data_IF_871605609914
#
_entry.id   IF_871605609914
#
_cell.length_a   1.000
_cell.length_b   1.000
_cell.length_c   1.000
_cell.angle_alpha   90.00
_cell.angle_beta   90.00
_cell.angle_gamma   90.00
#
_symmetry.space_group_name_H-M   'P 1'
#
loop_
_entity.id
_entity.type
_entity.pdbx_description
1 polymer ?
#
# COMPACT_ATOMS: atom_id res chain seq x y z
N UNK A 1 36.63 -67.16 6.91
CA UNK A 1 37.13 -65.60 7.40
C UNK A 1 37.76 -65.29 5.87
N UNK A 2 36.76 -64.37 5.54
CA UNK A 2 36.83 -63.19 4.31
C UNK A 2 36.54 -61.68 4.35
N UNK A 3 37.79 -61.45 3.84
CA UNK A 3 37.60 -60.13 4.62
C UNK A 3 36.58 -58.64 4.51
N UNK A 4 36.11 -58.31 5.42
CA UNK A 4 34.84 -57.15 4.80
C UNK A 4 35.85 -55.56 5.15
N UNK A 5 36.03 -55.24 3.59
CA UNK A 5 37.04 -53.88 3.58
C UNK A 5 35.50 -53.02 3.71
N UNK A 6 36.26 -51.85 5.05
CA UNK A 6 35.82 -51.00 5.61
C UNK A 6 35.73 -50.04 4.20
N UNK A 7 34.61 -49.79 4.66
CA UNK A 7 33.75 -48.88 3.63
C UNK A 7 34.32 -47.32 4.49
N UNK A 8 35.05 -46.64 3.97
CA UNK A 8 35.33 -45.20 4.94
C UNK A 8 35.78 -44.43 3.43
N UNK A 9 35.14 -42.86 2.79
CA UNK A 9 35.24 -42.15 2.26
C UNK A 9 33.93 -41.31 2.22
N UNK A 10 34.02 -40.25 3.02
CA UNK A 10 33.56 -38.67 2.93
C UNK A 10 32.27 -38.67 2.80
N UNK A 11 31.41 -38.20 3.85
CA UNK A 11 30.16 -37.24 3.90
C UNK A 11 30.54 -35.70 3.90
N UNK A 12 31.18 -34.92 2.66
CA UNK A 12 31.06 -33.93 2.37
C UNK A 12 29.37 -33.45 2.23
N UNK A 13 28.74 -33.50 3.31
CA UNK A 13 27.81 -31.89 3.35
C UNK A 13 28.40 -30.80 3.22
N UNK A 14 28.18 -30.53 1.88
CA UNK A 14 28.37 -29.61 0.89
C UNK A 14 26.96 -28.95 1.30
N UNK A 15 27.06 -27.69 2.81
CA UNK A 15 26.17 -27.01 2.68
C UNK A 15 25.59 -26.02 1.76
N UNK A 16 25.16 -26.41 0.43
CA UNK A 16 24.36 -25.32 -0.64
C UNK A 16 23.76 -24.28 0.16
N UNK A 17 23.90 -23.35 0.58
CA UNK A 17 23.05 -22.07 0.62
C UNK A 17 22.31 -21.93 -0.40
N UNK A 18 21.05 -22.34 -0.98
CA UNK A 18 20.61 -21.87 -1.95
C UNK A 18 20.29 -20.45 -1.63
N UNK A 19 20.82 -20.09 -3.27
CA UNK A 19 20.35 -18.87 -3.69
C UNK A 19 19.00 -18.86 -3.64
N UNK A 20 18.53 -18.13 -2.75
CA UNK A 20 16.94 -17.56 -2.33
C UNK A 20 16.45 -16.86 -3.97
N UNK A 21 15.28 -17.94 -4.54
CA UNK A 21 15.36 -17.23 -5.98
C UNK A 21 14.75 -16.25 -5.56
N UNK A 22 14.81 -15.33 -6.45
CA UNK A 22 14.14 -13.66 -6.65
C UNK A 22 12.77 -13.60 -7.09
N UNK A 23 12.05 -12.81 -6.49
CA UNK A 23 10.73 -12.65 -6.77
C UNK A 23 10.59 -12.06 -8.20
N UNK A 24 9.12 -12.21 -8.62
CA UNK A 24 9.27 -11.53 -10.12
C UNK A 24 7.69 -11.22 -9.94
N UNK A 25 7.14 -9.81 -10.68
CA UNK A 25 5.69 -9.27 -10.46
C UNK A 25 5.98 -9.00 -11.61
N UNK A 26 4.93 -9.52 -12.22
CA UNK A 26 4.60 -8.65 -13.74
C UNK A 26 3.74 -7.41 -13.50
N UNK A 27 4.19 -6.05 -14.03
CA UNK A 27 3.38 -4.55 -14.22
C UNK A 27 2.67 -4.81 -15.26
N UNK A 28 1.63 -3.75 -15.21
CA UNK A 28 1.01 -3.41 -16.56
C UNK A 28 1.30 -2.06 -16.32
N UNK A 29 1.60 -1.45 -18.05
CA UNK A 29 1.98 -0.02 -18.20
C UNK A 29 1.27 0.09 -19.79
N UNK A 30 1.17 1.51 -20.50
CA UNK A 30 1.17 1.95 -21.48
C UNK A 30 -0.72 1.90 -21.51
N UNK A 31 -1.57 2.28 -20.56
CA UNK A 31 -2.76 2.25 -20.28
C UNK A 31 -3.92 1.54 -20.90
N UNK A 32 -4.56 0.43 -20.00
CA UNK A 32 -5.45 -0.26 -19.97
C UNK A 32 -5.07 -1.84 -19.68
N UNK A 33 -3.35 -1.72 -19.04
CA UNK A 33 -2.59 -2.77 -19.44
C UNK A 33 -2.26 -3.46 -20.98
N UNK A 34 -1.87 -2.85 -21.76
CA UNK A 34 -1.80 -2.96 -23.02
C UNK A 34 -0.14 -3.41 -22.97
N UNK A 35 0.50 -3.53 -22.08
CA UNK A 35 1.91 -3.67 -22.00
C UNK A 35 2.36 -4.36 -20.62
N UNK A 36 3.30 -5.69 -20.73
CA UNK A 36 3.44 -6.12 -19.20
C UNK A 36 4.78 -6.68 -19.41
N UNK A 37 5.88 -6.17 -18.19
CA UNK A 37 6.87 -6.62 -18.39
C UNK A 37 6.94 -7.36 -16.74
N UNK A 38 7.81 -8.34 -16.45
CA UNK A 38 8.53 -8.50 -15.03
C UNK A 38 9.25 -7.76 -14.18
N UNK A 39 9.39 -7.26 -12.90
CA UNK A 39 10.10 -6.28 -12.27
C UNK A 39 11.12 -7.82 -11.41
N UNK A 40 12.02 -7.68 -11.29
CA UNK A 40 12.42 -8.85 -10.12
C UNK A 40 13.33 -7.99 -8.95
N UNK A 41 12.64 -8.46 -7.99
CA UNK A 41 12.86 -8.33 -6.42
C UNK A 41 13.76 -9.74 -5.88
N UNK A 42 15.06 -8.63 -5.32
CA UNK A 42 16.11 -9.74 -4.64
C UNK A 42 15.20 -10.10 -3.05
N UNK A 43 15.90 -11.70 -2.91
CA UNK A 43 15.77 -11.80 -1.74
C UNK A 43 15.80 -10.80 -0.48
N UNK A 44 16.77 -10.37 -0.48
CA UNK A 44 17.43 -9.51 0.45
C UNK A 44 16.50 -8.33 0.56
N UNK A 45 15.83 -7.61 -0.45
CA UNK A 45 14.88 -6.37 -0.34
C UNK A 45 13.51 -6.81 0.29
N UNK A 46 13.07 -8.06 0.14
CA UNK A 46 11.92 -8.32 0.55
C UNK A 46 12.28 -8.72 1.45
N UNK A 47 13.09 -9.45 2.15
CA UNK A 47 13.58 -9.56 3.17
C UNK A 47 13.63 -8.05 4.36
N UNK A 48 14.03 -7.10 3.83
CA UNK A 48 13.97 -5.49 4.45
C UNK A 48 12.61 -5.11 4.16
N UNK A 49 11.90 -5.44 3.56
CA UNK A 49 10.17 -4.93 3.42
C UNK A 49 9.80 -5.59 4.63
N UNK A 50 9.79 -7.19 4.44
CA UNK A 50 8.90 -7.89 5.37
C UNK A 50 9.18 -7.23 7.33
N UNK A 51 10.35 -6.97 7.27
CA UNK A 51 10.66 -6.30 8.40
C UNK A 51 10.51 -5.09 8.97
N UNK A 52 10.26 -3.79 7.81
CA UNK A 52 9.37 -2.85 7.74
C UNK A 52 7.94 -3.39 7.93
N UNK A 53 6.97 -3.99 7.36
CA UNK A 53 5.67 -4.44 7.79
C UNK A 53 5.09 -5.48 8.92
N UNK A 54 6.29 -5.62 9.61
CA UNK A 54 6.06 -6.52 11.03
C UNK A 54 6.61 -5.64 11.76
N UNK A 55 7.17 -4.09 11.68
CA UNK A 55 6.49 -3.23 13.24
C UNK A 55 5.76 -2.71 13.27
N UNK A 56 4.47 -2.93 12.65
CA UNK A 56 2.95 -2.38 12.86
C UNK A 56 2.63 -3.53 13.76
N UNK A 57 1.90 -2.68 14.58
CA UNK A 57 1.28 -3.44 16.09
C UNK A 57 -0.49 -3.12 15.51
N UNK A 58 -0.72 -2.39 14.82
CA UNK A 58 -2.41 -2.10 14.53
C UNK A 58 -2.69 -2.30 12.54
N UNK A 59 -3.85 -2.52 12.57
CA UNK A 59 -4.04 -1.73 11.03
C UNK A 59 -3.79 -1.02 10.71
N UNK A 60 -3.96 0.32 11.54
CA UNK A 60 -3.81 1.49 11.14
C UNK A 60 -2.31 1.88 10.80
N UNK A 61 -1.35 1.36 11.72
CA UNK A 61 -0.28 1.63 11.32
C UNK A 61 0.62 0.24 10.66
N UNK A 62 0.06 -0.98 9.75
CA UNK A 62 0.41 -1.50 8.77
C UNK A 62 0.04 -0.98 7.23
N UNK A 63 -1.44 -0.43 7.08
CA UNK A 63 -1.39 0.61 6.60
C UNK A 63 -0.67 1.77 6.08
N UNK A 64 -0.38 2.25 7.71
CA UNK A 64 0.45 3.70 7.22
C UNK A 64 1.93 3.11 6.58
N UNK A 65 2.56 1.59 7.25
CA UNK A 65 4.10 1.35 6.34
C UNK A 65 3.39 0.34 5.09
N UNK A 66 2.17 0.12 4.90
CA UNK A 66 1.90 -0.39 3.33
C UNK A 66 2.12 0.73 2.72
N UNK A 67 1.47 1.38 2.94
CA UNK A 67 1.30 3.09 1.54
C UNK A 67 3.08 3.06 1.46
N UNK A 68 3.80 3.43 2.41
CA UNK A 68 5.14 3.41 1.72
C UNK A 68 6.17 2.18 1.22
N UNK A 69 6.29 1.13 2.15
CA UNK A 69 6.15 -0.53 1.13
C UNK A 69 5.83 -0.23 -0.43
N UNK A 70 4.55 0.15 -1.19
CA UNK A 70 4.02 0.06 -2.21
C UNK A 70 5.23 1.22 -2.89
N UNK A 71 5.06 2.35 -2.57
CA UNK A 71 5.59 3.06 -3.24
C UNK A 71 7.35 2.72 -2.82
N UNK A 72 8.05 2.33 -2.40
CA UNK A 72 9.14 1.42 -2.32
C UNK A 72 9.41 0.74 -3.74
N UNK A 73 8.35 -0.60 -3.54
CA UNK A 73 8.23 -1.38 -4.62
C UNK A 73 7.79 -0.65 -6.23
N UNK A 74 7.03 0.15 -6.30
CA UNK A 74 7.34 1.03 -7.42
C UNK A 74 8.27 1.47 -7.95
N UNK A 75 9.12 2.09 -6.76
CA UNK A 75 10.04 2.77 -7.44
C UNK A 75 11.37 1.85 -8.17
N UNK A 76 11.42 0.51 -7.07
CA UNK A 76 12.51 -0.78 -7.46
C UNK A 76 11.74 -1.08 -9.09
N UNK A 77 10.82 -1.27 -9.29
CA UNK A 77 10.17 -1.65 -10.42
C UNK A 77 10.26 -0.46 -11.42
N UNK A 78 10.35 0.54 -11.09
CA UNK A 78 10.58 1.57 -11.97
C UNK A 78 12.17 1.61 -12.43
N UNK A 79 12.76 1.41 -11.69
CA UNK A 79 14.13 1.54 -12.30
C UNK A 79 14.86 0.12 -13.29
N UNK A 80 14.07 -0.84 -13.47
CA UNK A 80 14.10 -1.93 -14.54
C UNK A 80 13.26 -1.85 -15.49
N UNK A 81 11.52 -0.66 -15.47
CA UNK A 81 10.72 -1.14 -16.17
C UNK A 81 10.25 0.89 -16.90
N UNK A 82 10.22 0.49 -18.24
CA UNK A 82 9.82 2.01 -18.52
C UNK A 82 8.71 2.46 -17.75
N UNK A 83 7.99 2.06 -17.15
CA UNK A 83 7.07 2.51 -16.13
C UNK A 83 7.46 3.57 -15.07
N UNK A 84 8.79 3.64 -15.03
CA UNK A 84 9.58 4.79 -14.41
C UNK A 84 9.31 6.15 -14.82
N UNK A 85 8.58 6.08 -16.27
CA UNK A 85 8.88 7.52 -16.61
C UNK A 85 7.13 7.86 -16.05
N UNK A 86 6.38 7.31 -15.70
CA UNK A 86 5.18 7.54 -15.12
C UNK A 86 4.68 8.75 -14.06
N UNK A 87 3.92 9.17 -14.59
CA UNK A 87 3.47 10.40 -13.43
C UNK A 87 1.95 10.21 -13.01
N UNK A 88 1.71 11.11 -11.60
CA UNK A 88 0.86 11.06 -11.24
C UNK A 88 -0.85 11.51 -12.44
N UNK A 89 -1.64 10.81 -12.19
CA UNK A 89 -2.97 10.90 -13.04
C UNK A 89 -3.06 10.71 -14.43
N UNK A 90 -3.68 10.73 -15.18
CA UNK A 90 -3.58 10.61 -16.81
C UNK A 90 -2.56 11.80 -17.66
N UNK A 91 -2.79 12.70 -17.26
CA UNK A 91 -2.44 14.20 -18.17
C UNK A 91 -0.87 14.72 -17.89
N UNK A 92 -0.08 14.22 -16.56
CA UNK A 92 1.56 14.57 -16.70
C UNK A 92 2.30 13.60 -17.41
N UNK A 93 1.81 12.43 -18.19
CA UNK A 93 2.33 11.51 -19.04
C UNK A 93 1.90 11.29 -20.38
N UNK A 94 1.37 12.06 -20.50
CA UNK A 94 0.66 11.73 -22.13
C UNK A 94 1.64 11.55 -23.49
N UNK A 95 1.73 10.69 -24.02
CA UNK A 95 2.29 9.97 -24.98
C UNK A 95 3.81 9.49 -24.53
N UNK A 96 4.00 9.46 -23.27
CA UNK A 96 5.37 8.84 -22.72
C UNK A 96 4.85 7.23 -22.74
N UNK A 97 6.05 6.90 -22.69
CA UNK A 97 6.26 5.31 -23.04
C UNK A 97 6.15 4.30 -21.42
N UNK A 98 5.74 3.59 -21.06
CA UNK A 98 5.78 3.70 -19.31
C UNK A 98 4.83 3.98 -18.81
N UNK A 99 3.68 5.11 -19.39
CA UNK A 99 2.63 5.83 -18.54
C UNK A 99 1.84 4.74 -18.07
N UNK A 100 0.51 4.88 -17.01
CA UNK A 100 -0.12 4.29 -16.26
C UNK A 100 -0.91 4.89 -16.00
N UNK A 101 -2.16 3.87 -16.51
CA UNK A 101 -3.82 4.77 -15.79
C UNK A 101 -3.99 3.90 -14.90
N UNK A 102 -5.28 4.17 -14.55
CA UNK A 102 -5.92 3.15 -13.07
C UNK A 102 -6.15 2.32 -13.35
N UNK A 103 -6.24 1.23 -14.50
CA UNK A 103 -6.40 -0.09 -14.51
C UNK A 103 -5.07 -0.48 -14.48
N UNK A 104 -3.94 0.14 -14.96
CA UNK A 104 -2.63 -0.45 -14.88
C UNK A 104 -1.70 -0.25 -13.17
N UNK A 105 -2.11 0.78 -12.55
CA UNK A 105 -1.59 0.98 -11.21
C UNK A 105 -2.50 -0.18 -10.40
N UNK A 106 -3.99 0.00 -10.42
CA UNK A 106 -4.90 -1.46 -9.94
C UNK A 106 -4.43 -2.83 -10.00
N UNK A 107 -4.01 -3.07 -11.32
CA UNK A 107 -3.90 -4.36 -11.39
C UNK A 107 -2.14 -4.95 -10.91
N UNK A 108 -1.29 -3.81 -11.02
CA UNK A 108 0.07 -4.17 -10.90
C UNK A 108 0.27 -3.82 -9.14
N UNK A 109 -0.63 -2.61 -8.29
CA UNK A 109 -0.34 -2.97 -7.17
C UNK A 109 -1.02 -3.99 -6.24
N UNK A 110 -2.54 -5.04 -7.38
CA UNK A 110 -3.07 -5.84 -6.50
C UNK A 110 -1.80 -7.05 -6.87
N UNK A 111 -0.88 -6.73 -7.90
CA UNK A 111 0.36 -8.28 -8.06
C UNK A 111 0.87 -7.64 -6.64
N UNK A 112 1.13 -7.01 -6.61
CA UNK A 112 2.46 -6.45 -5.40
C UNK A 112 1.97 -7.15 -3.50
N UNK A 113 0.46 -6.89 -3.98
CA UNK A 113 -0.63 -7.10 -2.96
C UNK A 113 0.11 -8.60 -2.24
N UNK A 114 -0.32 -9.18 -3.43
CA UNK A 114 -0.49 -10.73 -3.07
C UNK A 114 1.06 -11.45 -3.06
N UNK A 115 1.86 -10.48 -3.60
CA UNK A 115 3.84 -10.71 -3.27
C UNK A 115 3.84 -10.78 -1.61
N UNK A 116 3.29 -9.74 -1.05
CA UNK A 116 3.44 -9.85 0.23
C UNK A 116 2.24 -10.77 0.79
N UNK A 117 1.30 -10.76 0.24
CA UNK A 117 0.29 -11.40 1.44
C UNK A 117 0.97 -13.13 1.11
N UNK A 118 0.84 -14.06 -0.30
CA UNK A 118 1.65 -14.92 0.12
C UNK A 118 3.09 -15.09 0.41
N UNK A 119 4.02 -14.27 0.80
CA UNK A 119 4.91 -13.95 1.97
C UNK A 119 4.85 -13.99 2.89
N UNK A 120 3.30 -14.00 4.07
CA UNK A 120 3.26 -13.86 5.08
C UNK A 120 3.38 -12.55 5.54
N UNK A 121 3.71 -11.63 4.96
CA UNK A 121 4.11 -10.21 5.15
C UNK A 121 2.87 -9.13 5.71
N UNK A 122 1.89 -9.06 5.46
CA UNK A 122 0.93 -8.69 5.78
C UNK A 122 -0.08 -9.58 6.85
N UNK A 123 -0.11 -8.65 8.32
CA UNK A 123 -0.48 -9.59 9.20
C UNK A 123 -1.56 -9.15 9.83
N UNK A 124 -2.35 -7.81 9.16
CA UNK A 124 -3.79 -7.33 9.80
C UNK A 124 -5.00 -7.41 8.77
N UNK A 125 -4.51 -7.38 7.40
CA UNK A 125 -5.08 -7.14 6.37
C UNK A 125 -4.78 -8.87 5.18
N UNK A 126 -5.88 -9.45 4.50
CA UNK A 126 -5.66 -9.78 3.28
C UNK A 126 -6.00 -8.75 2.37
N UNK A 127 -5.42 -9.46 0.64
CA UNK A 127 -5.83 -8.73 -0.34
C UNK A 127 -7.20 -8.96 -0.65
N UNK A 128 -8.11 -8.25 -1.14
CA UNK A 128 -9.27 -8.39 -1.47
C UNK A 128 -9.67 -8.05 -3.12
N UNK A 129 -10.96 -8.62 -3.83
CA UNK A 129 -10.96 -7.95 -5.38
C UNK A 129 -11.10 -6.66 -5.55
N UNK A 130 -10.24 -6.32 -6.13
CA UNK A 130 -9.82 -4.73 -6.92
C UNK A 130 -11.72 -4.04 -6.97
N UNK A 131 -11.30 -3.05 -6.26
CA UNK A 131 -12.76 -1.78 -6.20
C UNK A 131 -13.02 -1.00 -7.84
N UNK A 132 -14.30 -0.81 -8.41
CA UNK A 132 -14.63 0.35 -9.18
C UNK A 132 -15.48 1.16 -8.83
N UNK A 133 -14.80 1.87 -8.73
CA UNK A 133 -15.63 3.85 -8.97
C UNK A 133 -16.51 4.12 -10.22
N UNK A 134 -17.71 4.32 -10.37
CA UNK A 134 -18.43 4.99 -11.34
C UNK A 134 -18.56 6.61 -11.54
N UNK A 135 -18.06 7.37 -11.86
CA UNK A 135 -18.59 8.58 -11.09
C UNK A 135 -19.81 9.29 -12.65
N UNK A 136 -20.38 10.01 -12.17
CA UNK A 136 -21.54 10.22 -13.92
C UNK A 136 -21.89 9.07 -14.94
N UNK A 137 -21.90 8.00 -14.95
CA UNK A 137 -22.03 6.66 -15.14
C UNK A 137 -20.62 6.69 -16.18
N UNK A 138 -19.91 7.48 -16.63
CA UNK A 138 -18.69 7.54 -17.89
C UNK A 138 -17.35 7.14 -16.69
N UNK A 139 -17.28 8.23 -16.02
CA UNK A 139 -15.70 7.97 -15.53
C UNK A 139 -15.88 7.03 -14.87
N UNK A 140 -14.84 6.32 -15.09
CA UNK A 140 -14.47 4.48 -14.16
C UNK A 140 -13.15 4.85 -13.71
N UNK A 141 -12.78 4.82 -12.32
CA UNK A 141 -11.44 4.59 -11.61
C UNK A 141 -11.57 3.11 -10.71
N UNK A 142 -10.68 2.47 -10.87
CA UNK A 142 -10.34 1.50 -10.31
C UNK A 142 -8.91 1.39 -9.56
N UNK A 143 -8.90 0.65 -8.25
CA UNK A 143 -8.17 0.83 -7.32
C UNK A 143 -7.83 -0.64 -6.62
N UNK A 144 -6.64 -1.14 -5.89
CA UNK A 144 -6.36 -2.73 -5.24
C UNK A 144 -7.21 -2.08 -4.19
N UNK A 145 -7.25 -3.44 -3.43
CA UNK A 145 -8.18 -3.49 -1.92
C UNK A 145 -7.21 -4.63 -1.08
N UNK A 146 -7.61 -3.96 0.51
CA UNK A 146 -7.22 -4.63 1.10
C UNK A 146 -8.40 -4.89 2.20
N UNK A 147 -8.62 -5.75 2.73
CA UNK A 147 -9.77 -6.27 3.80
C UNK A 147 -9.07 -6.48 5.04
N UNK A 148 -9.11 -5.55 6.17
CA UNK A 148 -9.21 -6.11 7.76
C UNK A 148 -9.44 -7.40 8.62
N UNK A 149 -8.44 -7.82 8.39
CA UNK A 149 -8.52 -8.82 9.42
C UNK A 149 -9.08 -8.90 10.60
N UNK A 150 -9.62 -10.69 11.31
CA UNK A 150 -10.35 -10.54 12.52
C UNK A 150 -9.81 -9.86 13.73
N UNK A 151 -10.00 -9.02 14.66
CA UNK A 151 -9.33 -7.24 15.27
C UNK A 151 -8.11 -7.97 16.42
N UNK A 152 -7.12 -7.70 15.67
CA UNK A 152 -5.75 -7.93 16.83
C UNK A 152 -6.44 -6.80 18.14
N UNK A 153 -5.74 -6.70 19.23
CA UNK A 153 -5.87 -6.44 20.37
C UNK A 153 -6.32 -5.03 20.71
N UNK A 154 -7.85 -4.89 20.39
CA UNK A 154 -8.42 -3.52 20.89
C UNK A 154 -8.07 -2.16 21.05
N UNK A 155 -7.66 -1.86 20.16
CA UNK A 155 -6.99 -0.17 20.60
C UNK A 155 -7.38 0.29 21.80
N UNK A 156 -6.29 0.92 22.54
CA UNK A 156 -6.63 1.68 23.91
C UNK A 156 -8.03 2.55 23.51
N UNK A 157 -8.88 2.22 25.17
CA UNK A 157 -10.28 3.02 24.73
C UNK A 157 -9.96 4.30 23.99
N UNK A 158 -10.73 4.75 23.16
CA UNK A 158 -10.81 6.23 23.04
C UNK A 158 -10.23 7.04 23.87
N UNK A 159 -9.40 8.02 24.13
CA UNK A 159 -9.28 9.06 25.06
C UNK A 159 -10.72 9.38 25.23
N UNK A 160 -11.37 9.83 26.24
CA UNK A 160 -12.52 10.34 26.72
C UNK A 160 -12.59 11.71 26.12
N UNK A 161 -13.75 11.97 25.44
CA UNK A 161 -14.10 12.88 24.93
C UNK A 161 -13.48 14.21 25.46
N UNK A 162 -12.43 15.12 24.67
CA UNK A 162 -12.14 15.92 25.34
C UNK A 162 -13.03 16.65 24.80
N UNK A 163 -13.10 17.72 25.99
CA UNK A 163 -14.72 18.69 25.85
C UNK A 163 -13.65 19.86 24.97
N UNK A 164 -14.64 20.18 24.25
CA UNK A 164 -14.44 21.17 22.84
C UNK A 164 -14.03 22.28 24.00
N UNK A 165 -12.90 22.76 24.39
CA UNK A 165 -13.10 24.07 25.45
C UNK A 165 -12.22 25.11 24.43
N UNK A 166 -12.41 24.80 22.98
CA UNK A 166 -12.37 25.72 21.89
C UNK A 166 -13.35 27.27 22.25
N UNK A 167 -15.12 27.07 22.52
CA UNK A 167 -15.90 28.07 22.41
C UNK A 167 -15.75 28.17 24.06
N UNK A 168 -14.75 27.87 24.78
CA UNK A 168 -15.02 28.21 26.35
C UNK A 168 -13.93 29.41 26.22
N UNK A 169 -12.48 28.69 26.09
CA UNK A 169 -11.49 29.68 25.64
C UNK A 169 -11.49 31.12 25.00
N UNK A 170 -12.65 30.76 23.79
CA UNK A 170 -13.08 31.93 22.89
C UNK A 170 -14.01 33.08 23.28
N UNK A 171 -14.76 32.32 24.51
CA UNK A 171 -15.77 33.43 25.24
C UNK A 171 -14.80 33.93 26.27
N UNK A 172 -13.78 33.55 26.28
CA UNK A 172 -13.00 33.77 27.92
C UNK A 172 -12.03 35.35 26.95
N UNK A 173 -11.38 34.69 26.18
CA UNK A 173 -10.32 35.89 25.35
C UNK A 173 -11.52 36.75 24.41
N UNK A 174 -11.21 38.15 25.09
CA UNK A 174 -11.70 38.74 23.87
C UNK A 174 -11.09 39.16 22.50
N UNK A 175 -11.65 37.58 21.33
CA UNK A 175 -10.28 37.45 20.43
C UNK A 175 -11.35 37.03 19.19
N UNK A 176 -12.34 37.61 19.17
CA UNK A 176 -13.27 37.97 17.70
C UNK A 176 -12.47 37.80 16.38
N UNK A 177 -11.25 38.56 16.33
CA UNK A 177 -10.51 39.35 15.60
C UNK A 177 -9.80 37.86 15.31
N UNK A 178 -9.27 37.05 16.12
CA UNK A 178 -8.74 35.52 15.59
C UNK A 178 -9.50 34.45 15.07
N UNK A 179 -10.83 33.99 15.68
CA UNK A 179 -12.16 33.65 14.78
C UNK A 179 -12.14 33.95 13.39
N UNK A 180 -12.02 34.72 12.92
CA UNK A 180 -11.80 35.00 11.54
C UNK A 180 -10.68 34.44 10.75
N UNK A 181 -9.84 34.29 11.39
CA UNK A 181 -8.16 34.27 10.95
C UNK A 181 -7.68 32.86 11.49
N UNK A 182 -8.28 31.92 12.11
CA UNK A 182 -8.84 30.15 11.81
C UNK A 182 -8.70 29.67 10.36
N UNK A 183 -8.14 29.02 9.82
CA UNK A 183 -8.25 28.47 9.26
C UNK A 183 -9.14 27.22 9.82
N UNK A 184 -10.27 26.85 8.74
CA UNK A 184 -11.43 26.05 8.99
C UNK A 184 -10.55 24.52 8.47
N UNK A 185 -10.22 23.96 9.66
CA UNK A 185 -9.79 22.62 9.84
C UNK A 185 -10.41 21.92 8.67
N UNK A 186 -9.71 21.39 7.38
CA UNK A 186 -10.21 20.55 6.72
C UNK A 186 -11.04 19.31 7.30
N UNK A 187 -12.18 19.45 7.30
CA UNK A 187 -12.73 17.90 7.86
C UNK A 187 -12.41 16.47 7.48
N UNK A 188 -11.08 16.17 8.67
CA UNK A 188 -10.09 15.14 8.46
C UNK A 188 -11.55 13.94 8.76
N UNK A 189 -11.83 13.69 7.71
CA UNK A 189 -12.72 12.24 7.84
C UNK A 189 -12.48 11.58 8.95
N UNK A 190 -13.26 11.10 9.76
CA UNK A 190 -13.12 10.27 11.05
C UNK A 190 -12.47 9.49 10.89
N UNK A 191 -11.40 9.06 11.21
CA UNK A 191 -10.50 7.45 10.71
C UNK A 191 -11.01 7.13 11.35
N UNK A 192 -11.73 5.94 11.24
CA UNK A 192 -11.93 4.86 12.43
C UNK A 192 -10.64 4.69 13.25
N UNK A 193 -11.12 4.73 14.30
CA UNK A 193 -10.28 4.76 15.73
C UNK A 193 -9.90 3.39 16.12
N UNK A 194 -10.52 2.36 15.55
CA UNK A 194 -10.27 0.91 16.00
C UNK A 194 -9.76 0.02 14.97
N UNK A 195 -9.57 -1.05 14.60
CA UNK A 195 -8.91 -2.26 14.04
C UNK A 195 -11.08 -2.62 13.88
N UNK A 196 -11.51 -2.81 12.62
CA UNK A 196 -13.10 -3.09 12.48
C UNK A 196 -12.81 -4.22 11.31
N UNK A 197 -12.32 -5.55 11.73
CA UNK A 197 -12.97 -6.63 10.96
C UNK A 197 -13.95 -6.57 9.85
N UNK A 198 -13.04 -7.08 8.32
CA UNK A 198 -13.78 -6.60 7.13
C UNK A 198 -14.05 -5.46 6.70
N UNK A 199 -13.28 -4.52 7.61
CA UNK A 199 -13.42 -2.71 6.79
C UNK A 199 -12.37 -3.00 5.69
N UNK A 200 -12.90 -2.89 4.62
CA UNK A 200 -12.07 -2.40 3.06
C UNK A 200 -11.55 -0.95 2.87
N UNK A 201 -10.29 -0.59 2.86
CA UNK A 201 -9.09 0.34 2.23
C UNK A 201 -9.14 0.26 1.04
N UNK A 202 -9.07 0.93 0.07
CA UNK A 202 -8.50 1.14 -1.60
C UNK A 202 -7.29 1.25 -1.17
N UNK A 203 -5.80 0.73 -1.93
CA UNK A 203 -4.78 1.03 -2.29
C UNK A 203 -4.25 1.43 -3.40
N UNK A 204 -4.27 2.81 -3.74
CA UNK A 204 -4.18 3.82 -5.15
C UNK A 204 -2.91 4.28 -5.29
N UNK A 205 -2.41 4.00 -6.15
CA UNK A 205 -0.56 4.37 -6.10
C UNK A 205 -1.08 5.21 -7.49
N UNK A 206 -2.29 5.45 -8.40
CA UNK A 206 -2.27 6.47 -9.41
C UNK A 206 -2.38 7.79 -9.24
N UNK A 207 -2.81 8.24 -8.06
CA UNK A 207 -2.83 9.98 -6.88
C UNK A 207 -1.45 10.49 -6.68
N UNK A 208 -0.18 9.45 -6.71
CA UNK A 208 0.94 9.96 -6.29
C UNK A 208 1.71 10.18 -7.85
N UNK A 209 3.08 10.62 -7.93
CA UNK A 209 4.15 9.90 -8.58
C UNK A 209 4.78 8.95 -8.25
N UNK A 210 5.42 8.54 -9.39
CA UNK A 210 5.81 7.12 -9.40
C UNK A 210 6.77 6.84 -8.17
N UNK A 211 6.53 5.88 -7.36
CA UNK A 211 7.46 5.21 -6.25
C UNK A 211 7.08 6.16 -4.58
N UNK A 212 6.29 7.44 -5.32
CA UNK A 212 5.70 7.93 -3.57
C UNK A 212 4.76 6.82 -2.80
N UNK A 213 4.48 7.25 -1.92
CA UNK A 213 3.70 6.47 -0.62
C UNK A 213 2.31 6.62 -1.36
N UNK A 214 1.48 4.90 -1.75
CA UNK A 214 0.73 5.05 -2.50
C UNK A 214 -0.71 5.58 -1.02
N UNK A 215 -1.92 5.96 -2.03
CA UNK A 215 -3.20 6.88 -1.24
C UNK A 215 -3.30 5.62 -0.89
N UNK A 216 -3.85 4.89 0.78
CA UNK A 216 -4.64 4.51 1.52
C UNK A 216 -5.49 5.09 2.16
N UNK A 217 -7.43 4.50 1.82
CA UNK A 217 -8.57 5.26 2.66
C UNK A 217 -9.20 4.16 3.00
N UNK A 218 -10.63 4.45 3.39
CA UNK A 218 -11.64 3.97 3.41
C UNK A 218 -12.11 3.70 1.77
N UNK A 219 -13.11 2.24 1.76
CA UNK A 219 -13.40 1.73 0.66
C UNK A 219 -14.66 2.49 0.54
N UNK A 220 -15.14 2.74 1.09
CA UNK A 220 -16.51 3.89 1.40
C UNK A 220 -16.06 4.83 1.01
N UNK A 221 -15.32 6.33 1.87
CA UNK A 221 -15.02 6.95 1.36
C UNK A 221 -14.02 7.48 -0.02
N UNK A 222 -13.67 6.43 -0.58
CA UNK A 222 -13.17 6.14 -2.19
C UNK A 222 -14.38 6.32 -3.08
N UNK A 223 -15.58 5.32 -2.27
CA UNK A 223 -16.70 5.38 -3.70
C UNK A 223 -17.30 6.29 -3.73
N UNK A 224 -17.72 7.03 -2.54
CA UNK A 224 -17.98 8.32 -2.21
C UNK A 224 -17.62 10.00 -3.09
N UNK A 225 -16.12 9.41 -3.55
CA UNK A 225 -15.58 10.35 -4.42
C UNK A 225 -14.16 10.90 -3.68
N UNK A 226 -13.95 10.66 -2.69
CA UNK A 226 -12.79 10.93 -1.73
C UNK A 226 -11.41 10.54 -2.64
N UNK A 227 -10.07 10.91 -2.15
CA UNK A 227 -9.13 10.93 -3.10
C UNK A 227 -8.19 12.41 -3.60
N UNK A 228 -6.52 12.13 -3.35
CA UNK A 228 -6.33 13.16 -4.18
C UNK A 228 -6.78 13.95 -5.36
N UNK A 229 -6.72 15.43 -5.57
CA UNK A 229 -6.98 16.05 -6.44
C UNK A 229 -6.15 15.97 -7.55
N UNK A 230 -5.96 14.96 -8.82
CA UNK A 230 -4.83 15.33 -9.79
C UNK A 230 -5.61 15.77 -10.88
N UNK A 231 -4.58 17.06 -11.39
CA UNK A 231 -5.56 17.59 -12.43
C UNK A 231 -5.10 16.59 -14.09
#
# INVERSE_FOLDING_TARGET
>A
MRAWRALMLLGALAWAGGAAAAAQVMFCFNYGCQTQASATYSEADLTAIGAQLAQARSAREERAVLARVIGRLYREAGQQLPMGADRKGNFADQGVLGRMDCIDHSTSTMRLLQLLEARGMLHFHKVAPKARRTTLLLFQHFSAVVEELSPGPAAPPAPAPVPDHVPVLMALCDCGDLRAKLPVAPQVASVPAAGSPGARYVVDSWFVEQGEPAVILPLADWLDGDGPYVP
#
